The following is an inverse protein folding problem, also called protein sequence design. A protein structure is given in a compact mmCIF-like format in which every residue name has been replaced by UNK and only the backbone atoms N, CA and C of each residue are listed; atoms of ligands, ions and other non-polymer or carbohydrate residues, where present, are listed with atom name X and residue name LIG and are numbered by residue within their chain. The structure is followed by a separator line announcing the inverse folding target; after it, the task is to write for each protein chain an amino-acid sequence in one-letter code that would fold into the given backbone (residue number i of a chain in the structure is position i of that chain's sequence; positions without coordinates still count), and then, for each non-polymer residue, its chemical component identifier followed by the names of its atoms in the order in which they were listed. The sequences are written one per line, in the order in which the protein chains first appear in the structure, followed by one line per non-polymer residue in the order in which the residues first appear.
data_IF_661453010967
#
_entry.id   IF_661453010967
#
_cell.length_a   1.000
_cell.length_b   1.000
_cell.length_c   1.000
_cell.angle_alpha   90.00
_cell.angle_beta   90.00
_cell.angle_gamma   90.00
#
_symmetry.space_group_name_H-M   'P 1'
#
loop_
_entity.id
_entity.type
_entity.pdbx_description
1 polymer ?
#
# COMPACT_ATOMS: atom_id res chain seq x y z
N UNK A 1 -59.27 15.81 18.59
CA UNK A 1 -58.47 16.78 18.06
C UNK A 1 -57.51 16.50 18.54
N UNK A 2 -55.85 15.76 17.78
CA UNK A 2 -54.89 15.10 17.58
C UNK A 2 -54.21 16.18 16.27
N UNK A 3 -53.67 17.20 17.05
CA UNK A 3 -52.63 17.91 15.81
C UNK A 3 -51.02 17.67 15.88
N UNK A 4 -51.20 16.47 14.90
CA UNK A 4 -49.59 16.14 14.40
C UNK A 4 -49.26 17.66 13.88
N UNK A 5 -47.56 17.75 14.68
CA UNK A 5 -47.09 18.59 13.67
C UNK A 5 -45.73 18.39 13.28
N UNK A 6 -45.79 18.24 11.64
CA UNK A 6 -44.58 17.87 10.92
C UNK A 6 -43.34 18.48 11.42
N UNK A 7 -42.11 17.18 11.78
CA UNK A 7 -41.01 17.99 11.92
C UNK A 7 -40.21 18.60 10.63
N UNK A 8 -39.63 19.75 10.68
CA UNK A 8 -39.03 20.39 9.57
C UNK A 8 -37.62 19.55 8.84
N UNK A 9 -37.96 19.03 7.95
CA UNK A 9 -37.06 18.07 6.71
C UNK A 9 -35.82 18.97 6.52
N UNK A 10 -34.57 18.54 7.25
CA UNK A 10 -33.23 19.43 7.28
C UNK A 10 -32.71 18.69 5.96
N UNK A 11 -33.60 20.12 5.08
CA UNK A 11 -32.88 20.17 3.68
C UNK A 11 -31.27 20.57 3.82
N UNK A 12 -30.42 21.02 4.58
CA UNK A 12 -29.02 21.18 4.61
C UNK A 12 -28.32 20.52 4.54
N UNK A 13 -27.16 19.97 3.87
CA UNK A 13 -26.10 19.10 4.05
C UNK A 13 -25.09 19.34 5.65
N UNK A 14 -25.25 20.80 5.84
CA UNK A 14 -24.36 21.07 6.98
C UNK A 14 -25.28 20.70 8.19
N UNK A 15 -26.49 21.40 8.20
CA UNK A 15 -27.16 20.14 9.26
C UNK A 15 -27.02 18.67 9.63
N UNK A 16 -27.28 17.93 8.51
CA UNK A 16 -26.83 16.61 9.08
C UNK A 16 -25.58 16.65 9.13
N UNK A 17 -24.80 17.52 8.35
CA UNK A 17 -23.39 16.85 8.92
C UNK A 17 -22.82 17.38 10.93
N UNK A 18 -23.62 18.55 10.90
CA UNK A 18 -23.57 18.95 12.41
C UNK A 18 -24.55 18.11 13.38
N UNK A 19 -25.42 17.82 12.86
CA UNK A 19 -26.38 16.73 14.11
C UNK A 19 -25.41 14.95 13.92
N UNK A 20 -24.87 14.96 13.02
CA UNK A 20 -23.94 13.97 12.68
C UNK A 20 -22.77 14.03 13.94
N UNK A 21 -22.36 14.82 13.75
CA UNK A 21 -21.51 14.97 14.68
C UNK A 21 -21.93 14.93 16.07
N UNK A 22 -22.89 15.88 16.69
CA UNK A 22 -23.23 16.10 18.17
C UNK A 22 -23.76 14.50 18.39
N UNK A 23 -24.49 13.66 17.87
CA UNK A 23 -24.40 12.24 17.95
C UNK A 23 -23.14 11.61 18.30
N UNK A 24 -22.39 11.73 17.32
CA UNK A 24 -21.17 10.84 18.18
C UNK A 24 -20.47 11.79 19.27
N UNK A 25 -20.94 12.83 19.58
CA UNK A 25 -20.29 13.49 21.01
C UNK A 25 -20.77 13.12 22.52
N UNK A 26 -22.33 12.81 21.86
CA UNK A 26 -23.53 12.41 23.17
C UNK A 26 -23.35 10.58 23.22
N UNK A 27 -23.15 10.16 22.66
CA UNK A 27 -23.18 8.62 22.32
C UNK A 27 -21.43 8.01 22.77
N UNK A 28 -20.95 8.74 23.72
CA UNK A 28 -19.86 8.60 24.38
C UNK A 28 -18.64 7.33 23.47
N UNK A 29 -18.75 7.54 22.02
CA UNK A 29 -18.28 6.24 21.36
C UNK A 29 -16.95 6.83 20.86
N UNK A 30 -16.43 8.14 20.84
CA UNK A 30 -15.35 8.65 21.03
C UNK A 30 -14.09 7.74 21.75
N UNK A 31 -15.07 7.42 23.19
CA UNK A 31 -14.19 6.83 24.54
C UNK A 31 -14.14 5.58 23.93
N UNK A 32 -14.66 4.85 23.05
CA UNK A 32 -14.18 3.43 22.57
C UNK A 32 -13.85 2.79 21.57
N UNK A 33 -13.37 4.19 20.88
CA UNK A 33 -13.20 4.20 19.32
C UNK A 33 -11.11 3.81 19.88
N UNK A 34 -10.51 4.62 21.10
CA UNK A 34 -9.58 4.23 21.63
C UNK A 34 -9.42 3.38 22.19
N UNK A 35 -10.16 2.54 22.65
CA UNK A 35 -10.09 1.34 23.44
C UNK A 35 -9.52 0.11 22.94
N UNK A 36 -8.97 -0.14 21.52
CA UNK A 36 -9.26 -1.06 20.79
C UNK A 36 -7.58 -1.16 19.73
N UNK A 37 -7.12 -0.32 20.29
CA UNK A 37 -5.76 0.22 19.82
C UNK A 37 -4.94 -0.28 20.76
N UNK A 38 -5.18 -1.38 21.42
CA UNK A 38 -4.07 -2.18 22.05
C UNK A 38 -3.76 -3.93 21.60
N UNK A 39 -3.65 -4.05 20.00
CA UNK A 39 -2.40 -5.17 20.45
C UNK A 39 -1.02 -4.92 19.41
N UNK A 40 -0.42 -4.74 19.83
CA UNK A 40 1.00 -4.57 18.33
C UNK A 40 0.88 -5.84 18.07
N UNK A 41 0.89 -5.41 17.00
CA UNK A 41 0.67 -7.20 15.42
C UNK A 41 1.61 -7.54 15.99
N UNK A 42 1.97 -8.65 16.16
CA UNK A 42 3.11 -9.90 16.54
C UNK A 42 3.55 -9.76 14.73
N UNK A 43 4.31 -9.03 14.50
CA UNK A 43 4.85 -9.28 13.16
C UNK A 43 6.14 -10.46 14.11
N UNK A 44 5.79 -11.49 14.21
CA UNK A 44 6.92 -12.30 14.28
C UNK A 44 7.76 -11.94 13.12
N UNK A 45 8.83 -11.69 13.40
CA UNK A 45 9.79 -11.46 12.19
C UNK A 45 10.43 -13.13 11.91
N UNK A 46 9.54 -13.75 11.32
CA UNK A 46 9.59 -15.20 10.80
C UNK A 46 10.48 -15.36 9.46
N UNK A 47 11.42 -14.14 9.52
CA UNK A 47 12.67 -14.29 8.12
C UNK A 47 13.37 -15.38 9.16
N UNK A 48 12.83 -16.46 8.56
CA UNK A 48 14.34 -17.79 9.40
C UNK A 48 15.56 -17.30 9.00
N UNK A 49 16.76 -17.22 9.80
CA UNK A 49 17.68 -16.94 9.18
C UNK A 49 18.37 -17.57 8.12
N UNK A 50 19.00 -17.53 7.31
CA UNK A 50 18.89 -17.91 5.48
C UNK A 50 20.19 -19.04 6.11
N UNK A 51 20.01 -19.92 5.31
CA UNK A 51 21.23 -21.10 5.79
C UNK A 51 22.46 -20.68 5.43
N UNK A 52 23.66 -21.07 6.12
CA UNK A 52 24.78 -20.64 5.97
C UNK A 52 25.18 -21.68 4.49
N UNK A 53 25.96 -20.13 3.40
CA UNK A 53 26.36 -20.17 2.55
C UNK A 53 27.88 -21.71 3.05
N UNK A 54 28.01 -22.68 1.79
CA UNK A 54 29.06 -23.36 1.95
C UNK A 54 30.15 -22.59 1.68
N UNK A 55 31.48 -22.81 2.22
CA UNK A 55 32.61 -22.15 1.54
C UNK A 55 32.73 -22.08 0.30
N UNK A 56 33.55 -21.45 -0.56
CA UNK A 56 33.35 -21.54 -1.88
C UNK A 56 32.44 -21.60 -2.90
N UNK A 57 31.03 -21.40 -2.53
CA UNK A 57 29.19 -21.60 -3.15
C UNK A 57 29.46 -20.20 -3.90
N UNK A 58 29.19 -20.59 -5.57
CA UNK A 58 28.47 -19.16 -6.38
C UNK A 58 27.63 -18.83 -6.02
N UNK A 59 28.61 -17.35 -5.62
CA UNK A 59 26.95 -16.40 -5.71
C UNK A 59 26.16 -16.56 -6.71
N UNK A 60 24.52 -16.64 -6.30
CA UNK A 60 23.83 -16.52 -7.42
C UNK A 60 22.77 -15.02 -7.00
N UNK A 61 22.91 -14.66 -8.47
CA UNK A 61 21.71 -13.24 -8.11
C UNK A 61 20.84 -13.11 -9.26
N UNK A 62 19.77 -12.71 -8.62
CA UNK A 62 18.77 -12.80 -9.83
C UNK A 62 18.16 -11.28 -9.73
N UNK A 63 18.30 -11.00 -10.98
CA UNK A 63 18.07 -9.85 -12.27
C UNK A 63 16.35 -9.56 -12.25
N UNK A 64 15.76 -8.67 -12.01
CA UNK A 64 14.49 -8.90 -12.02
C UNK A 64 13.65 -7.30 -12.85
N UNK A 65 14.12 -7.54 -14.14
CA UNK A 65 13.71 -6.23 -15.09
C UNK A 65 11.78 -6.26 -14.83
N UNK A 66 11.57 -4.96 -13.97
CA UNK A 66 10.17 -5.02 -13.94
C UNK A 66 9.11 -4.57 -15.73
N UNK A 67 8.29 -4.54 -15.25
CA UNK A 67 6.77 -4.95 -16.42
C UNK A 67 7.17 -5.47 -17.25
N UNK A 68 6.92 -5.29 -18.53
CA UNK A 68 6.58 -6.64 -19.69
C UNK A 68 5.37 -6.90 -20.40
N UNK A 69 5.57 -7.19 -21.95
CA UNK A 69 4.84 -8.02 -22.47
C UNK A 69 3.71 -6.49 -22.87
N UNK A 70 2.06 -6.05 -22.44
CA UNK A 70 1.13 -5.39 -22.23
C UNK A 70 1.73 -4.65 -21.30
N UNK A 71 2.22 -4.89 -20.50
CA UNK A 71 2.98 -3.40 -19.41
C UNK A 71 3.80 -3.19 -19.56
N UNK A 72 3.59 -1.42 -20.02
CA UNK A 72 4.68 -0.54 -20.83
C UNK A 72 5.73 -0.03 -19.47
N UNK A 73 4.96 -0.26 -18.31
CA UNK A 73 5.20 0.49 -17.21
C UNK A 73 5.17 2.10 -17.60
N UNK A 74 6.23 3.05 -17.03
CA UNK A 74 6.28 4.76 -16.92
C UNK A 74 6.40 4.68 -18.74
N UNK A 75 6.10 5.68 -19.50
CA UNK A 75 6.27 6.75 -20.79
C UNK A 75 7.00 7.50 -20.44
N UNK A 76 8.34 7.68 -21.04
CA UNK A 76 8.64 8.71 -20.64
C UNK A 76 8.37 9.84 -21.42
N UNK A 77 8.33 11.36 -21.91
CA UNK A 77 8.14 12.73 -22.67
C UNK A 77 8.14 12.32 -23.86
N UNK A 78 9.46 11.25 -24.32
CA UNK A 78 10.15 11.06 -25.82
C UNK A 78 8.97 9.72 -26.53
N UNK A 79 8.10 9.32 -25.34
CA UNK A 79 7.42 7.89 -25.85
C UNK A 79 8.99 6.11 -25.44
N UNK A 80 9.89 6.99 -24.24
CA UNK A 80 10.44 5.92 -23.84
C UNK A 80 9.68 5.08 -22.74
N UNK A 81 9.53 3.47 -23.51
CA UNK A 81 8.70 2.70 -22.08
C UNK A 81 10.08 2.14 -21.06
N UNK A 82 9.66 2.23 -19.79
CA UNK A 82 10.29 1.84 -18.86
C UNK A 82 10.36 -0.11 -19.37
N UNK A 83 9.73 -0.58 -19.75
CA UNK A 83 10.18 -1.86 -20.00
C UNK A 83 11.18 -2.35 -20.98
N UNK A 84 11.21 -1.76 -21.71
CA UNK A 84 12.67 -1.96 -22.99
C UNK A 84 13.70 -1.39 -21.98
N UNK A 85 13.90 -0.07 -21.09
CA UNK A 85 14.67 0.04 -20.10
C UNK A 85 15.42 -0.54 -19.26
N UNK A 86 14.98 -1.30 -18.33
CA UNK A 86 14.93 -1.82 -17.53
C UNK A 86 15.69 -3.27 -17.56
N UNK A 87 14.46 -3.65 -18.61
CA UNK A 87 15.52 -5.00 -19.86
C UNK A 87 17.04 -4.78 -20.16
N UNK A 88 16.94 -3.61 -20.92
CA UNK A 88 18.50 -3.18 -21.51
C UNK A 88 19.59 -3.06 -20.22
N UNK A 89 19.24 -2.56 -19.20
CA UNK A 89 20.28 -2.71 -18.02
C UNK A 89 20.15 -3.78 -17.35
N UNK A 90 19.05 -4.29 -17.13
CA UNK A 90 19.50 -5.89 -16.88
C UNK A 90 20.59 -6.90 -17.76
N UNK A 91 20.16 -6.59 -18.96
CA UNK A 91 21.19 -7.36 -19.85
C UNK A 91 22.58 -6.85 -19.69
N UNK A 92 23.02 -6.00 -19.30
CA UNK A 92 24.35 -5.07 -19.59
C UNK A 92 24.62 -5.80 -17.88
N UNK A 93 23.68 -5.35 -16.13
CA UNK A 93 24.66 -5.55 -15.30
C UNK A 93 24.50 -7.38 -15.48
N UNK A 94 23.79 -8.53 -16.00
CA UNK A 94 24.04 -9.84 -16.03
C UNK A 94 25.45 -9.98 -17.13
N UNK A 95 25.85 -9.14 -18.03
CA UNK A 95 26.98 -9.07 -18.72
C UNK A 95 28.19 -8.95 -17.95
N UNK A 96 28.26 -7.64 -16.96
CA UNK A 96 29.33 -7.07 -15.81
C UNK A 96 29.44 -8.60 -14.80
N UNK A 97 28.01 -8.77 -14.27
CA UNK A 97 28.15 -10.03 -13.13
C UNK A 97 28.92 -11.24 -13.68
N UNK A 98 28.20 -11.83 -15.21
CA UNK A 98 29.12 -12.72 -15.72
C UNK A 98 30.45 -12.73 -15.59
N UNK A 99 31.15 -11.69 -15.92
CA UNK A 99 32.67 -11.20 -16.61
C UNK A 99 33.44 -11.28 -15.01
N UNK A 100 32.97 -10.79 -14.24
CA UNK A 100 33.45 -10.22 -13.12
C UNK A 100 33.10 -11.13 -11.73
N UNK A 101 32.04 -12.27 -11.99
CA UNK A 101 31.91 -13.24 -10.37
C UNK A 101 31.88 -14.22 -10.70
#
# INVERSE_FOLDING_TARGET
MSTFKPLKILASRRQVLKAGLAAITLSGIASQASAKEQQPLKTSNGHSKPAAKKKGAKRVVMLDPGHGGIDTGAIGHNGSKEKHVVLAIAKNVRSILRSNG
#
